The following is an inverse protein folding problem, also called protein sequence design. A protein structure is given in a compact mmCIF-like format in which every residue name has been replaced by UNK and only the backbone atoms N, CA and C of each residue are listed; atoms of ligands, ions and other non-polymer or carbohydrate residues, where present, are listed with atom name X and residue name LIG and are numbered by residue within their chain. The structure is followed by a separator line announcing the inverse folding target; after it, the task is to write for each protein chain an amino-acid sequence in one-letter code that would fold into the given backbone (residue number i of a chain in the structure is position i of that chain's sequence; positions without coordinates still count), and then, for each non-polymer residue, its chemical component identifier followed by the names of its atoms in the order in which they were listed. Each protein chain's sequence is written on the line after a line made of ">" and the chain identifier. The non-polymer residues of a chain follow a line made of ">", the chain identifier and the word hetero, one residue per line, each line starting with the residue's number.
data_IF_541373820272
#
_entry.id   IF_541373820272
#
_cell.length_a   1.000
_cell.length_b   1.000
_cell.length_c   1.000
_cell.angle_alpha   90.00
_cell.angle_beta   90.00
_cell.angle_gamma   90.00
#
_symmetry.space_group_name_H-M   'P 1'
#
loop_
_entity.id
_entity.type
_entity.pdbx_description
1 polymer ?
#
# COMPACT_ATOMS: atom_id res chain seq x y z
N UNK A 1 10.35 17.06 -25.77
CA UNK A 1 10.95 16.02 -24.41
C UNK A 1 11.62 14.75 -24.59
N UNK A 2 13.01 14.47 -24.32
CA UNK A 2 14.11 13.82 -24.67
C UNK A 2 13.30 12.22 -23.53
N UNK A 3 13.20 11.32 -24.11
CA UNK A 3 12.69 9.89 -23.54
C UNK A 3 12.74 10.24 -21.90
N UNK A 4 14.16 10.47 -21.41
CA UNK A 4 14.63 10.60 -19.96
C UNK A 4 13.45 11.49 -19.32
N UNK A 5 13.63 12.28 -19.97
CA UNK A 5 12.88 14.13 -19.20
C UNK A 5 11.57 13.33 -18.98
N UNK A 6 10.53 12.27 -19.78
CA UNK A 6 9.16 11.89 -19.81
C UNK A 6 8.80 10.87 -18.50
N UNK A 7 10.17 10.08 -18.63
CA UNK A 7 10.53 9.25 -17.32
C UNK A 7 10.48 9.88 -16.04
N UNK A 8 11.20 11.24 -16.13
CA UNK A 8 11.51 11.48 -15.05
C UNK A 8 10.17 12.14 -14.32
N UNK A 9 9.79 13.43 -15.32
CA UNK A 9 8.26 13.53 -14.86
C UNK A 9 7.24 12.85 -14.79
N UNK A 10 7.23 11.57 -15.34
CA UNK A 10 6.02 10.20 -14.84
C UNK A 10 6.68 10.29 -13.14
N UNK A 11 7.78 9.85 -12.76
CA UNK A 11 8.02 9.71 -11.41
C UNK A 11 7.59 10.58 -10.43
N UNK A 12 7.94 12.09 -10.89
CA UNK A 12 7.53 12.88 -10.07
C UNK A 12 5.98 12.93 -9.73
N UNK A 13 5.50 13.07 -10.77
CA UNK A 13 3.51 12.46 -10.78
C UNK A 13 3.14 11.60 -9.61
N UNK A 14 3.60 10.47 -10.37
CA UNK A 14 3.60 9.64 -9.12
C UNK A 14 3.99 9.32 -7.61
N UNK A 15 4.99 10.07 -7.51
CA UNK A 15 5.53 10.26 -6.00
C UNK A 15 4.41 11.37 -5.46
N UNK A 16 4.40 12.62 -6.04
CA UNK A 16 3.52 13.70 -5.80
C UNK A 16 2.06 13.10 -5.45
N UNK A 17 1.24 12.23 -6.23
CA UNK A 17 0.13 11.39 -6.42
C UNK A 17 0.24 10.55 -4.62
N UNK A 18 1.27 9.86 -4.44
CA UNK A 18 1.48 9.07 -3.80
C UNK A 18 1.39 10.10 -2.53
N UNK A 19 2.02 10.54 -2.33
CA UNK A 19 2.03 11.83 -0.93
C UNK A 19 0.95 12.20 -0.61
N UNK A 20 -0.14 12.60 -1.52
CA UNK A 20 -1.53 13.15 -1.34
C UNK A 20 -1.83 11.83 -0.90
N UNK A 21 -1.96 10.65 -1.46
CA UNK A 21 -2.78 9.15 -0.83
C UNK A 21 -2.16 9.46 0.26
N UNK A 22 -0.86 9.15 0.86
CA UNK A 22 -0.65 8.92 1.90
C UNK A 22 -0.78 9.94 2.97
N UNK A 23 -0.71 11.18 2.66
CA UNK A 23 -1.51 12.32 3.49
C UNK A 23 -2.77 11.81 4.08
N UNK A 24 -3.68 11.54 2.94
CA UNK A 24 -5.03 11.06 3.34
C UNK A 24 -5.59 10.01 4.24
N UNK A 25 -4.65 9.15 4.21
CA UNK A 25 -4.61 7.74 5.18
C UNK A 25 -4.20 8.06 6.28
N UNK A 26 -3.69 9.12 6.67
CA UNK A 26 -2.80 9.37 8.24
C UNK A 26 -3.68 10.26 8.63
N UNK A 27 -4.49 11.11 7.50
CA UNK A 27 -5.41 12.05 8.51
C UNK A 27 -6.51 11.47 9.01
N UNK A 28 -6.87 10.49 8.17
CA UNK A 28 -8.51 9.57 8.09
C UNK A 28 -7.71 8.61 9.62
N UNK A 29 -6.68 8.18 9.77
CA UNK A 29 -6.24 7.35 10.69
C UNK A 29 -6.50 5.86 9.90
N UNK A 30 -6.77 5.63 8.37
CA UNK A 30 -6.86 5.00 7.82
C UNK A 30 -5.33 3.51 7.69
N UNK A 31 -4.71 3.73 7.98
CA UNK A 31 -3.28 3.35 7.99
C UNK A 31 -3.44 1.55 8.87
N UNK A 32 -4.34 1.08 9.85
CA UNK A 32 -4.86 0.01 9.87
C UNK A 32 -5.96 -0.84 8.80
N UNK A 33 -6.44 0.08 8.07
CA UNK A 33 -8.02 -0.60 8.08
C UNK A 33 -7.65 -1.58 6.19
N UNK A 34 -6.03 -2.06 6.14
CA UNK A 34 -5.77 -3.47 5.54
C UNK A 34 -5.50 -4.00 6.31
N UNK A 35 -5.69 -5.76 6.87
CA UNK A 35 -4.70 -5.91 7.56
C UNK A 35 -3.91 -7.23 7.34
N UNK A 36 -3.97 -6.97 5.87
CA UNK A 36 -2.76 -8.09 5.00
C UNK A 36 -2.47 -7.13 3.52
N UNK A 37 -1.62 -7.77 3.30
CA UNK A 37 -1.05 -7.27 1.48
C UNK A 37 -0.14 -8.75 1.10
N UNK A 38 -0.35 -9.40 -0.11
CA UNK A 38 -0.88 -8.53 -1.36
C UNK A 38 -2.46 -8.31 -1.23
N UNK A 39 -3.29 -9.58 -0.56
CA UNK A 39 -4.60 -9.77 -0.32
C UNK A 39 -4.60 -8.40 0.79
N UNK A 40 -6.53 -8.39 0.82
CA UNK A 40 -6.78 -7.56 2.28
C UNK A 40 -8.18 -8.29 2.46
N UNK A 41 -7.80 -8.60 4.11
CA UNK A 41 -8.98 -9.40 4.16
C UNK A 41 -9.44 -10.85 3.45
N UNK A 42 -7.93 -11.16 3.28
CA UNK A 42 -8.32 -12.41 2.45
C UNK A 42 -8.41 -12.52 1.03
N UNK A 43 -9.06 -11.55 0.41
CA UNK A 43 -9.52 -11.54 -1.13
C UNK A 43 -8.33 -10.18 -1.53
N UNK A 44 -8.37 -10.30 -2.84
CA UNK A 44 -7.63 -9.52 -3.81
C UNK A 44 -8.30 -8.37 -3.84
N UNK A 45 -9.40 -7.83 -4.08
CA UNK A 45 -10.48 -6.58 -4.28
C UNK A 45 -11.02 -6.44 -2.46
N UNK A 46 -11.01 -5.62 -1.79
CA UNK A 46 -11.34 -5.56 -0.59
C UNK A 46 -12.85 -5.42 -0.82
N UNK A 47 -13.04 -6.06 0.51
CA UNK A 47 -14.94 -6.09 0.18
C UNK A 47 -15.24 -4.63 0.60
N UNK A 48 -16.38 -4.60 0.41
CA UNK A 48 -17.41 -3.20 0.85
C UNK A 48 -18.20 -3.25 1.86
N UNK A 49 -18.49 -4.49 2.28
CA UNK A 49 -19.58 -4.89 3.18
C UNK A 49 -19.06 -5.72 3.90
N UNK A 50 -18.84 -5.61 5.74
CA UNK A 50 -18.61 -6.67 6.18
C UNK A 50 -19.21 -8.56 6.34
N UNK A 51 -20.38 -8.21 5.52
CA UNK A 51 -21.15 -10.03 4.96
C UNK A 51 -20.09 -10.60 3.91
N UNK A 52 -19.31 -9.79 2.87
CA UNK A 52 -18.75 -10.16 2.41
C UNK A 52 -17.21 -11.03 3.07
N UNK A 53 -16.41 -10.58 3.99
CA UNK A 53 -16.16 -11.32 4.85
C UNK A 53 -16.05 -12.65 5.08
N UNK A 54 -14.98 -13.54 5.27
CA UNK A 54 -15.00 -14.93 5.71
C UNK A 54 -14.34 -15.33 6.98
N UNK A 55 -14.70 -14.26 7.69
CA UNK A 55 -13.84 -13.79 9.05
C UNK A 55 -13.26 -15.45 9.58
N UNK A 56 -14.34 -16.87 9.40
CA UNK A 56 -13.68 -17.80 9.41
C UNK A 56 -12.31 -18.99 9.33
N UNK A 57 -12.03 -18.28 8.08
CA UNK A 57 -11.38 -18.82 7.29
C UNK A 57 -10.06 -17.61 7.02
N UNK A 58 -9.86 -16.61 7.70
CA UNK A 58 -8.84 -15.40 8.09
C UNK A 58 -7.70 -16.15 8.87
N UNK A 59 -6.37 -15.86 8.54
CA UNK A 59 -5.24 -16.13 9.44
C UNK A 59 -5.09 -15.35 10.40
N UNK A 60 -5.96 -15.43 11.57
CA UNK A 60 -5.92 -14.98 12.98
C UNK A 60 -3.66 -14.72 13.91
N UNK A 61 -3.42 -15.25 13.10
CA UNK A 61 -1.92 -15.60 13.85
C UNK A 61 -1.43 -14.41 12.94
N UNK A 62 -1.16 -14.46 11.73
CA UNK A 62 -1.04 -13.61 11.35
C UNK A 62 -1.33 -11.98 11.26
N UNK A 63 -2.87 -11.92 11.54
CA UNK A 63 -3.32 -11.07 12.16
C UNK A 63 -2.67 -10.06 13.88
N UNK A 64 -2.72 -11.32 14.40
CA UNK A 64 -1.90 -11.12 15.61
C UNK A 64 -0.36 -10.67 15.57
N UNK A 65 0.41 -11.15 14.80
CA UNK A 65 1.78 -10.74 14.69
C UNK A 65 1.97 -9.68 13.73
N UNK A 66 0.89 -9.12 12.93
CA UNK A 66 0.66 -7.83 12.56
C UNK A 66 0.40 -6.54 13.52
N UNK A 67 -0.23 -6.99 14.49
CA UNK A 67 -1.12 -6.20 15.13
C UNK A 67 -0.01 -5.72 16.13
N UNK A 68 0.82 -7.00 17.26
CA UNK A 68 1.81 -6.55 17.89
C UNK A 68 2.96 -5.38 17.28
N UNK A 69 3.50 -5.64 15.90
CA UNK A 69 4.31 -4.89 15.24
C UNK A 69 3.95 -3.39 15.25
N UNK A 70 2.43 -3.10 15.04
CA UNK A 70 2.04 -1.80 14.94
C UNK A 70 1.76 -1.43 16.84
N UNK A 71 2.14 -2.31 17.96
CA UNK A 71 2.09 -1.65 19.33
C UNK A 71 0.64 -2.39 20.23
N UNK A 72 -0.25 -3.02 19.12
CA UNK A 72 -1.54 -3.28 19.61
C UNK A 72 -1.23 -4.94 20.61
N UNK A 73 -2.04 -5.24 21.37
CA UNK A 73 -2.29 -6.46 22.35
C UNK A 73 -2.61 -7.52 21.32
N UNK A 74 -1.48 -8.64 21.18
CA UNK A 74 -2.25 -9.97 20.40
C UNK A 74 -3.43 -10.61 20.95
N UNK A 75 -3.55 -10.61 22.38
CA UNK A 75 -4.75 -11.16 22.75
C UNK A 75 -5.86 -10.69 22.49
N UNK A 76 -6.28 -9.12 21.68
CA UNK A 76 -7.52 -8.49 21.52
C UNK A 76 -7.97 -9.07 20.51
N UNK A 77 -6.95 -9.39 19.78
CA UNK A 77 -7.15 -9.43 17.68
C UNK A 77 -7.90 -10.97 17.83
N UNK A 78 -9.44 -10.87 18.09
CA UNK A 78 -10.20 -11.83 17.69
C UNK A 78 -11.61 -11.70 17.01
N UNK A 79 -11.69 -12.51 16.20
CA UNK A 79 -12.99 -12.97 15.24
C UNK A 79 -13.71 -11.71 15.35
N UNK A 80 -14.41 -12.16 16.60
CA UNK A 80 -15.25 -10.41 16.97
C UNK A 80 -14.76 -9.41 17.17
N UNK A 81 -13.43 -9.03 17.31
CA UNK A 81 -12.97 -7.78 17.47
C UNK A 81 -12.57 -7.45 16.13
N UNK A 82 -12.36 -8.36 15.45
CA UNK A 82 -11.85 -8.20 13.85
C UNK A 82 -13.36 -7.49 12.60
N UNK A 83 -14.52 -8.58 13.14
CA UNK A 83 -15.81 -8.17 12.24
C UNK A 83 -16.27 -7.03 12.90
N UNK A 84 -16.06 -6.75 14.43
CA UNK A 84 -16.90 -4.89 15.14
C UNK A 84 -16.04 -3.74 14.30
N UNK A 85 -14.41 -3.81 13.94
CA UNK A 85 -13.79 -3.39 13.67
C UNK A 85 -13.06 -3.10 12.19
N UNK A 86 -14.14 -3.46 11.26
CA UNK A 86 -14.00 -3.62 9.85
C UNK A 86 -14.86 -2.29 9.11
N UNK A 87 -13.75 -1.43 8.98
CA UNK A 87 -14.25 -0.44 8.45
C UNK A 87 -14.14 -0.82 6.23
N UNK A 88 -15.28 -0.45 5.86
CA UNK A 88 -14.83 -0.50 4.63
C UNK A 88 -14.40 0.94 3.90
N UNK A 89 -14.59 1.52 4.20
CA UNK A 89 -13.80 3.20 4.00
C UNK A 89 -12.08 3.11 4.45
N UNK A 90 -12.09 2.85 5.48
CA UNK A 90 -10.54 2.75 5.88
C UNK A 90 -9.88 1.94 5.30
N UNK A 91 -10.15 0.64 4.87
CA UNK A 91 -10.66 -0.49 4.10
C UNK A 91 -9.44 0.13 2.68
N UNK A 92 -10.81 0.84 2.26
CA UNK A 92 -10.33 1.12 0.75
C UNK A 92 -9.52 1.83 0.44
N UNK A 93 -9.17 3.26 1.31
CA UNK A 93 -8.24 4.01 1.79
C UNK A 93 -7.30 3.65 1.67
N UNK A 94 -6.56 2.57 2.40
CA UNK A 94 -5.73 2.04 2.21
C UNK A 94 -5.10 0.96 1.40
N UNK A 95 -6.01 0.33 1.03
CA UNK A 95 -6.09 -0.21 -0.30
C UNK A 95 -5.27 0.63 -1.82
N UNK A 96 -5.82 1.47 -1.80
CA UNK A 96 -5.53 2.50 -2.87
C UNK A 96 -4.25 3.22 -2.59
N UNK A 97 -3.76 3.50 -1.61
CA UNK A 97 -2.10 3.91 -1.10
C UNK A 97 -1.16 3.14 -1.55
N UNK A 98 -1.66 1.81 -1.67
CA UNK A 98 -0.87 0.56 -1.26
C UNK A 98 -0.62 0.15 -2.84
N UNK A 99 -1.68 0.64 -3.69
CA UNK A 99 -2.17 0.12 -5.41
C UNK A 99 -1.13 1.29 -5.67
N UNK A 100 -1.41 2.93 -5.30
CA UNK A 100 -0.37 3.96 -5.66
C UNK A 100 1.35 3.62 -5.96
N UNK A 101 1.35 3.02 -4.51
CA UNK A 101 2.80 2.68 -3.94
C UNK A 101 3.56 1.99 -5.14
N UNK A 102 2.91 0.54 -5.64
CA UNK A 102 3.59 0.24 -6.81
C UNK A 102 4.20 0.97 -8.68
N UNK A 103 3.35 1.81 -8.83
CA UNK A 103 3.57 2.54 -9.89
C UNK A 103 4.94 3.68 -9.37
N UNK A 104 5.13 4.00 -8.25
CA UNK A 104 5.80 5.17 -8.12
C UNK A 104 7.08 4.14 -7.58
N UNK A 105 7.54 2.66 -7.21
CA UNK A 105 8.46 1.99 -7.22
C UNK A 105 9.09 1.71 -8.32
N UNK A 106 8.22 1.14 -9.33
CA UNK A 106 8.69 1.05 -10.82
C UNK A 106 9.29 2.11 -11.42
N UNK A 107 8.47 3.31 -11.88
CA UNK A 107 9.03 4.55 -12.40
C UNK A 107 10.22 4.64 -11.70
N UNK A 108 10.45 4.96 -10.35
CA UNK A 108 11.60 5.23 -9.69
C UNK A 108 12.94 4.52 -10.16
N UNK A 109 12.65 3.03 -9.88
CA UNK A 109 13.60 1.62 -10.58
C UNK A 109 13.78 2.06 -11.94
N UNK A 110 12.72 2.35 -12.70
CA UNK A 110 13.31 2.68 -14.13
C UNK A 110 14.19 4.07 -14.76
N UNK A 111 13.78 4.67 -13.90
CA UNK A 111 14.39 5.99 -13.72
C UNK A 111 16.06 5.61 -13.74
N UNK A 112 16.36 5.28 -11.93
CA UNK A 112 17.45 5.01 -11.95
C UNK A 112 18.21 4.27 -12.54
N UNK A 113 17.64 3.33 -13.20
CA UNK A 113 18.24 2.50 -14.05
C UNK A 113 18.93 3.12 -15.10
N UNK A 114 17.82 3.85 -15.99
CA UNK A 114 18.07 4.69 -17.22
C UNK A 114 19.11 6.32 -16.93
N UNK A 115 19.46 6.49 -15.81
CA UNK A 115 20.50 7.59 -15.16
C UNK A 115 21.92 7.03 -15.42
N UNK A 116 21.64 5.77 -14.53
CA UNK A 116 23.24 4.71 -14.39
C UNK A 116 23.37 4.28 -16.56
N UNK A 117 22.62 3.97 -17.20
CA UNK A 117 22.77 3.63 -18.69
C UNK A 117 23.26 5.16 -19.33
N UNK A 118 22.33 5.86 -18.88
CA UNK A 118 23.03 7.45 -20.15
C UNK A 118 24.31 8.25 -19.27
N UNK A 119 24.35 8.21 -18.03
CA UNK A 119 25.69 8.64 -17.67
C UNK A 119 27.51 7.51 -18.21
N UNK A 120 26.72 6.35 -18.24
CA UNK A 120 27.69 5.24 -19.04
C UNK A 120 27.52 5.50 -20.60
N UNK A 121 26.94 6.33 -21.64
CA UNK A 121 26.85 6.44 -22.97
C UNK A 121 27.52 7.60 -23.25
N UNK A 122 27.55 8.82 -21.91
CA UNK A 122 28.09 9.58 -21.99
C UNK A 122 29.83 9.82 -21.86
N UNK A 123 30.48 8.87 -21.63
CA UNK A 123 31.65 8.59 -21.41
C UNK A 123 32.37 9.94 -20.88
N UNK A 124 31.33 10.05 -19.34
CA UNK A 124 32.14 10.90 -18.15
C UNK A 124 32.26 9.44 -17.71
N UNK A 125 33.15 8.59 -17.71
CA UNK A 125 34.60 7.92 -17.24
C UNK A 125 35.10 7.41 -17.59
#
# INVERSE_FOLDING_TARGET
>A
MERFQKLAISALISVLLLLFVGAIVRATGSGLGCPDWPTCWGKLVPPTKADQVDFEKIDLEKFRRKAERFGRDPAEVTRESLRAEFDPVHTWVEYINRLCAMPVGILSLALMIASFCRKKRSGIV
#
